data_IF_822990681826
#
_entry.id   IF_822990681826
#
_cell.length_a   1.000
_cell.length_b   1.000
_cell.length_c   1.000
_cell.angle_alpha   90.00
_cell.angle_beta   90.00
_cell.angle_gamma   90.00
#
_symmetry.space_group_name_H-M   'P 1'
#
loop_
_entity.id
_entity.type
_entity.pdbx_description
1 polymer ?
#
# COMPACT_ATOMS: atom_id res chain seq x y z
N UNK A 1 15.60 24.87 12.37
CA UNK A 1 14.33 24.79 12.78
C UNK A 1 13.58 24.01 11.95
N UNK A 2 13.29 24.09 10.37
CA UNK A 2 13.13 23.44 9.63
C UNK A 2 12.59 21.93 9.83
N UNK A 3 13.78 21.19 10.00
CA UNK A 3 13.92 20.11 10.01
C UNK A 3 13.06 19.44 11.68
N UNK A 4 12.56 19.79 12.25
CA UNK A 4 12.15 19.32 13.62
C UNK A 4 10.21 20.01 13.25
N UNK A 5 10.28 20.67 12.52
CA UNK A 5 8.46 20.93 12.18
C UNK A 5 8.28 19.60 11.32
N UNK A 6 9.28 19.42 10.33
CA UNK A 6 9.17 18.09 9.28
C UNK A 6 9.03 17.16 9.82
N UNK A 7 9.95 16.42 10.77
CA UNK A 7 9.48 15.69 11.12
C UNK A 7 8.71 15.48 12.51
N UNK A 8 7.85 16.38 13.14
CA UNK A 8 6.47 16.97 14.17
C UNK A 8 5.32 16.56 13.23
N UNK A 9 5.20 17.22 11.87
CA UNK A 9 4.16 16.72 11.08
C UNK A 9 3.64 15.59 10.32
N UNK A 10 5.36 14.61 10.14
CA UNK A 10 5.49 13.32 9.45
C UNK A 10 5.51 12.11 10.72
N UNK A 11 5.73 13.06 11.64
CA UNK A 11 6.28 11.70 12.94
C UNK A 11 4.96 10.41 12.63
N UNK A 12 4.14 10.71 12.62
CA UNK A 12 3.17 9.27 12.33
C UNK A 12 2.93 8.38 11.78
N UNK A 13 3.35 9.37 10.50
CA UNK A 13 3.84 8.23 9.25
C UNK A 13 5.05 7.61 8.89
N UNK A 14 6.39 8.46 9.77
CA UNK A 14 7.56 7.60 10.03
C UNK A 14 7.40 6.48 10.73
N UNK A 15 6.88 6.83 12.00
CA UNK A 15 6.16 5.83 12.77
C UNK A 15 5.93 4.61 12.42
N UNK A 16 4.44 5.03 11.62
CA UNK A 16 3.67 3.32 11.22
C UNK A 16 4.94 3.37 9.69
N UNK A 17 5.96 3.55 9.07
CA UNK A 17 6.41 3.12 8.15
C UNK A 17 7.91 2.43 8.84
N UNK A 18 8.22 2.80 9.65
CA UNK A 18 9.14 2.05 10.59
C UNK A 18 8.76 0.81 11.51
N UNK A 19 7.20 0.70 11.91
CA UNK A 19 6.70 -0.63 12.47
C UNK A 19 6.29 -1.60 11.74
N UNK A 20 5.96 -0.93 10.37
CA UNK A 20 5.80 -2.15 9.49
C UNK A 20 7.41 -2.62 9.19
N UNK A 21 8.14 -2.12 9.06
CA UNK A 21 9.91 -2.36 8.63
C UNK A 21 10.48 -3.31 10.19
N UNK A 22 9.85 -2.97 11.33
CA UNK A 22 10.49 -3.74 12.11
C UNK A 22 9.35 -4.64 12.12
N UNK A 23 8.02 -4.95 12.24
CA UNK A 23 7.12 -5.92 12.01
C UNK A 23 7.60 -6.91 10.56
N UNK A 24 8.09 -6.63 10.04
CA UNK A 24 8.97 -7.51 8.66
C UNK A 24 9.87 -8.01 8.90
N UNK A 25 10.94 -7.18 9.86
CA UNK A 25 12.16 -7.90 10.40
C UNK A 25 11.92 -8.97 11.21
N UNK A 26 11.25 -8.39 12.07
CA UNK A 26 10.54 -9.90 12.95
C UNK A 26 10.33 -10.49 12.39
N UNK A 27 8.94 -10.70 11.45
CA UNK A 27 8.74 -11.77 11.10
C UNK A 27 9.94 -12.18 10.02
N UNK A 28 10.86 -11.94 9.03
CA UNK A 28 12.00 -12.39 8.66
C UNK A 28 12.67 -12.98 9.68
N UNK A 29 13.29 -12.41 10.66
CA UNK A 29 14.16 -13.05 11.29
C UNK A 29 13.83 -14.42 12.44
N UNK A 30 12.66 -14.32 12.20
CA UNK A 30 11.45 -15.78 12.93
C UNK A 30 11.31 -17.09 11.77
N UNK A 31 11.61 -16.61 10.21
CA UNK A 31 11.52 -17.03 9.29
C UNK A 31 12.35 -18.31 8.40
N UNK A 32 13.43 -17.70 8.64
CA UNK A 32 14.46 -17.86 7.65
C UNK A 32 15.71 -18.15 8.35
N UNK A 33 15.81 -19.69 8.58
CA UNK A 33 16.90 -20.96 8.12
C UNK A 33 16.48 -21.37 6.99
N UNK A 34 17.82 -21.33 6.15
CA UNK A 34 17.40 -21.87 4.46
C UNK A 34 17.07 -23.19 4.60
N UNK A 35 16.45 -23.90 5.36
CA UNK A 35 15.88 -25.16 4.73
C UNK A 35 14.78 -25.18 4.41
N UNK A 36 14.70 -26.11 3.44
CA UNK A 36 13.59 -26.09 2.69
C UNK A 36 12.17 -26.47 3.46
N UNK A 37 12.73 -27.03 4.63
CA UNK A 37 11.38 -27.33 6.02
C UNK A 37 11.24 -26.13 6.49
N UNK A 38 11.74 -25.64 6.95
CA UNK A 38 11.27 -24.31 7.30
C UNK A 38 10.29 -23.24 6.95
N UNK A 39 10.74 -23.71 4.90
CA UNK A 39 9.85 -22.77 4.09
C UNK A 39 8.58 -22.90 3.99
N UNK A 40 8.32 -24.43 3.74
CA UNK A 40 6.80 -25.24 4.49
C UNK A 40 6.28 -24.81 5.73
N UNK A 41 7.01 -24.56 6.67
CA UNK A 41 6.49 -23.97 7.85
C UNK A 41 5.98 -22.78 8.13
N UNK A 42 7.17 -21.85 7.26
CA UNK A 42 6.52 -20.25 6.96
C UNK A 42 5.30 -19.88 6.01
N UNK A 43 5.38 -21.09 5.15
CA UNK A 43 4.04 -20.94 3.74
C UNK A 43 2.57 -20.26 4.59
N UNK A 44 2.57 -21.04 5.50
CA UNK A 44 0.70 -20.58 5.84
C UNK A 44 0.57 -19.00 6.64
N UNK A 45 1.75 -18.33 7.33
CA UNK A 45 2.07 -16.98 7.76
C UNK A 45 2.45 -16.40 6.88
N UNK A 46 3.10 -16.60 5.79
CA UNK A 46 2.91 -16.10 4.88
C UNK A 46 1.54 -15.48 3.62
N UNK A 47 1.53 -16.67 3.64
CA UNK A 47 -0.12 -16.48 3.16
C UNK A 47 -1.06 -15.85 3.82
N UNK A 48 -1.28 -15.94 5.13
CA UNK A 48 -1.88 -14.76 6.17
C UNK A 48 -1.71 -13.99 6.10
N UNK A 49 0.07 -13.20 5.86
CA UNK A 49 -0.08 -12.08 5.82
C UNK A 49 -0.31 -11.51 4.56
N UNK A 50 -0.51 -11.92 3.65
CA UNK A 50 -0.92 -11.73 2.21
C UNK A 50 -2.09 -11.37 2.17
N UNK A 51 -2.83 -12.46 2.46
CA UNK A 51 -4.31 -12.45 2.80
C UNK A 51 -5.05 -11.11 3.53
N UNK A 52 -4.19 -10.46 4.86
CA UNK A 52 -4.48 -9.80 5.56
C UNK A 52 -4.62 -8.39 5.16
N UNK A 53 -3.02 -8.54 4.05
CA UNK A 53 -2.61 -7.08 3.28
C UNK A 53 -3.62 -6.80 1.73
N UNK A 54 -4.22 -7.92 1.35
CA UNK A 54 -5.01 -7.82 0.35
C UNK A 54 -6.52 -7.94 0.84
N UNK A 55 -6.50 -7.78 1.82
CA UNK A 55 -7.95 -7.98 2.66
C UNK A 55 -7.57 -6.07 3.42
N UNK A 56 -7.00 -5.87 3.52
CA UNK A 56 -6.34 -4.22 3.32
C UNK A 56 -6.40 -3.10 2.27
N UNK A 57 -6.34 -3.74 1.19
CA UNK A 57 -6.07 -3.30 -0.02
C UNK A 57 -7.53 -3.00 -0.54
N UNK A 58 -8.30 -4.12 -0.35
CA UNK A 58 -9.51 -4.19 -0.71
C UNK A 58 -10.79 -3.10 -0.21
N UNK A 59 -9.93 -3.37 1.25
CA UNK A 59 -10.71 -2.77 2.18
C UNK A 59 -11.09 -1.27 1.90
N UNK A 60 -9.68 -0.64 1.92
CA UNK A 60 -9.43 0.64 1.62
C UNK A 60 -10.39 1.18 0.06
N UNK A 61 -9.88 0.32 -0.91
CA UNK A 61 -10.89 0.48 -2.10
C UNK A 61 -12.31 0.90 -1.73
N UNK A 62 -12.79 -0.53 -1.14
CA UNK A 62 -14.52 -0.10 -0.85
C UNK A 62 -14.72 1.86 -0.09
N UNK A 63 -13.82 1.86 0.78
CA UNK A 63 -13.77 2.96 1.61
C UNK A 63 -13.63 4.30 0.90
N UNK A 64 -12.90 4.33 -0.22
CA UNK A 64 -12.50 5.17 -1.55
C UNK A 64 -13.91 5.34 -2.30
N UNK A 65 -14.27 4.57 -2.28
CA UNK A 65 -15.51 4.24 -3.73
C UNK A 65 -16.75 4.60 -2.92
N UNK A 66 -16.59 4.12 -1.94
CA UNK A 66 -17.87 4.83 -1.06
C UNK A 66 -18.16 6.22 -0.71
N UNK A 67 -16.73 6.77 -0.48
CA UNK A 67 -16.58 8.00 -0.26
C UNK A 67 -17.09 9.26 -1.66
N UNK A 68 -16.87 8.64 -2.35
CA UNK A 68 -16.92 9.41 -3.92
C UNK A 68 -18.20 8.73 -4.69
N UNK A 69 -18.78 7.54 -4.57
CA UNK A 69 -19.57 6.52 -5.38
C UNK A 69 -20.72 7.13 -5.41
N UNK A 70 -21.60 7.66 -4.54
CA UNK A 70 -22.83 8.33 -4.77
C UNK A 70 -23.07 9.22 -5.64
N UNK A 71 -22.06 9.85 -5.89
CA UNK A 71 -22.44 11.29 -7.05
C UNK A 71 -22.01 11.10 -8.24
N UNK A 72 -21.61 9.90 -9.10
CA UNK A 72 -21.41 9.21 -10.24
C UNK A 72 -22.15 8.45 -11.15
N UNK A 73 -23.20 7.36 -10.63
CA UNK A 73 -24.34 6.66 -11.27
C UNK A 73 -23.05 5.76 -11.80
N UNK A 74 -23.86 4.40 -12.78
CA UNK A 74 -23.38 3.24 -12.97
C UNK A 74 -22.84 3.53 -14.08
N UNK A 75 -22.50 4.68 -14.99
CA UNK A 75 -21.59 4.87 -16.07
C UNK A 75 -20.63 5.17 -16.39
N UNK A 76 -19.52 4.32 -16.39
CA UNK A 76 -18.21 5.04 -16.37
C UNK A 76 -17.76 5.57 -16.97
N UNK A 77 -17.97 5.95 -18.62
CA UNK A 77 -17.91 6.92 -19.67
C UNK A 77 -18.49 8.33 -19.29
N UNK A 78 -19.52 8.56 -18.70
CA UNK A 78 -19.83 9.73 -18.27
C UNK A 78 -19.08 10.21 -17.04
N UNK A 79 -18.46 9.39 -16.56
CA UNK A 79 -17.73 10.22 -15.37
C UNK A 79 -16.18 10.93 -16.08
N UNK A 80 -16.26 10.66 -16.77
CA UNK A 80 -14.80 11.76 -17.47
C UNK A 80 -15.64 13.66 -17.41
N UNK A 81 -16.55 14.05 -17.44
CA UNK A 81 -17.46 14.87 -17.56
C UNK A 81 -16.83 15.46 -15.86
N UNK A 82 -17.29 14.43 -14.97
CA UNK A 82 -17.01 14.67 -13.32
C UNK A 82 -16.12 14.70 -12.69
N UNK A 83 -14.89 14.26 -13.31
CA UNK A 83 -13.74 14.27 -12.95
C UNK A 83 -12.91 15.01 -12.56
N UNK A 84 -13.40 16.59 -12.58
CA UNK A 84 -12.79 17.71 -12.22
C UNK A 84 -13.50 18.00 -10.97
N UNK A 85 -14.29 17.64 -11.00
CA UNK A 85 -15.57 17.96 -9.71
C UNK A 85 -14.77 16.76 -8.08
N UNK A 86 -14.93 15.01 -8.86
CA UNK A 86 -14.85 14.04 -8.14
C UNK A 86 -13.07 14.27 -7.36
N UNK A 87 -12.34 14.81 -8.30
CA UNK A 87 -10.79 15.05 -7.56
C UNK A 87 -10.89 16.24 -6.87
N UNK A 88 -11.48 17.17 -6.64
CA UNK A 88 -11.81 18.03 -5.65
C UNK A 88 -12.09 17.53 -4.61
N UNK A 89 -13.51 16.90 -4.72
CA UNK A 89 -14.43 16.54 -3.29
C UNK A 89 -13.42 15.28 -3.23
N UNK A 90 -12.41 14.51 -3.43
CA UNK A 90 -11.45 13.88 -2.92
C UNK A 90 -10.65 14.57 -1.94
N UNK A 91 -10.00 15.23 -2.60
CA UNK A 91 -9.18 16.07 -1.52
C UNK A 91 -9.78 16.39 -0.57
N UNK A 92 -10.12 16.91 -0.61
CA UNK A 92 -11.33 17.44 1.30
C UNK A 92 -12.05 16.76 1.92
N UNK A 93 -12.11 15.43 1.12
CA UNK A 93 -13.20 14.31 2.22
C UNK A 93 -11.84 13.74 3.11
N UNK A 94 -12.39 13.74 4.22
CA UNK A 94 -11.34 12.59 5.46
C UNK A 94 -11.45 11.34 5.23
N UNK A 95 -12.96 11.06 4.75
CA UNK A 95 -13.52 9.34 4.43
C UNK A 95 -12.61 8.61 3.56
N UNK A 96 -12.33 9.24 2.42
CA UNK A 96 -11.72 8.91 1.12
C UNK A 96 -10.24 8.96 1.70
N UNK A 97 -9.55 9.77 2.44
CA UNK A 97 -8.46 9.80 2.24
C UNK A 97 -7.95 8.69 3.63
N UNK A 98 -8.90 8.23 4.97
CA UNK A 98 -8.52 6.69 5.23
C UNK A 98 -8.84 5.67 4.47
N UNK A 99 -9.45 5.70 3.97
CA UNK A 99 -9.56 4.43 2.84
C UNK A 99 -8.41 4.31 2.18
N UNK A 100 -7.42 5.81 1.22
CA UNK A 100 -6.66 5.80 1.02
C UNK A 100 -5.07 5.39 1.62
N UNK A 101 -5.33 5.80 2.86
CA UNK A 101 -4.27 4.92 3.48
C UNK A 101 -4.18 3.63 4.14
N UNK A 102 -5.87 2.93 4.60
CA UNK A 102 -5.49 1.60 4.27
C UNK A 102 -5.24 0.79 3.15
N UNK A 103 -5.70 1.27 2.04
CA UNK A 103 -5.50 0.60 0.84
C UNK A 103 -4.04 0.74 0.77
N UNK A 104 -3.35 1.84 1.10
CA UNK A 104 -1.83 1.88 0.82
C UNK A 104 -0.89 1.28 1.20
N UNK A 105 -1.46 0.81 3.07
CA UNK A 105 -0.50 -0.03 3.39
C UNK A 105 -1.15 -1.49 3.33
N UNK A 106 -1.90 -2.18 2.46
CA UNK A 106 -2.43 -2.89 1.67
C UNK A 106 -1.80 -3.10 0.86
N UNK A 107 -1.80 -2.56 -0.30
CA UNK A 107 -0.61 -2.82 -1.51
C UNK A 107 0.31 -2.90 -1.19
N UNK A 108 1.66 -1.67 -0.42
CA UNK A 108 2.71 -2.34 -0.13
C UNK A 108 3.07 -3.10 0.99
N UNK A 109 1.90 -3.90 1.88
CA UNK A 109 2.08 -4.48 2.56
C UNK A 109 2.35 -6.09 1.02
N UNK A 110 1.44 -6.18 0.77
CA UNK A 110 0.84 -7.31 -0.90
C UNK A 110 2.50 -7.78 -1.16
N UNK A 111 2.80 -6.13 -2.05
CA UNK A 111 4.57 -6.35 -2.33
C UNK A 111 5.26 -6.51 -1.47
N UNK A 112 5.58 -6.37 -0.49
CA UNK A 112 6.45 -6.88 0.63
C UNK A 112 6.34 -8.18 0.92
N UNK A 113 5.56 -8.86 1.15
CA UNK A 113 5.18 -10.50 1.36
C UNK A 113 5.36 -10.98 -0.21
N UNK A 114 5.39 -10.68 -0.87
CA UNK A 114 5.55 -11.40 -2.02
C UNK A 114 7.55 -10.93 -2.82
N UNK A 115 7.85 -9.92 -2.15
CA UNK A 115 9.31 -10.17 -2.62
C UNK A 115 10.05 -11.03 -1.28
N UNK A 116 9.82 -10.71 -0.28
CA UNK A 116 10.40 -11.53 0.86
C UNK A 116 9.80 -13.09 0.70
N UNK A 117 8.86 -13.51 -0.23
CA UNK A 117 8.57 -15.00 -0.83
C UNK A 117 9.22 -15.36 -1.69
N UNK A 118 9.77 -14.49 -2.57
CA UNK A 118 10.66 -14.85 -4.11
C UNK A 118 12.10 -14.85 -3.19
N UNK A 119 12.51 -13.63 -2.63
CA UNK A 119 13.96 -13.99 -1.88
C UNK A 119 14.54 -14.97 -1.39
N UNK A 120 13.62 -15.87 -0.64
CA UNK A 120 13.88 -16.30 0.48
C UNK A 120 13.22 -17.62 0.13
N UNK A 121 11.92 -17.82 -0.52
CA UNK A 121 11.13 -18.75 -1.05
C UNK A 121 11.69 -19.48 -1.97
N UNK A 122 12.42 -18.88 -2.95
CA UNK A 122 12.61 -19.31 -4.10
C UNK A 122 14.28 -19.96 -4.60
N UNK A 123 14.72 -20.74 -5.69
CA UNK A 123 15.88 -20.80 -6.07
C UNK A 123 15.91 -19.44 -6.71
N UNK A 124 17.61 -19.35 -6.75
CA UNK A 124 17.80 -18.07 -7.72
C UNK A 124 17.17 -17.83 -8.81
N UNK A 125 17.42 -19.02 -10.09
CA UNK A 125 17.29 -19.26 -10.78
C UNK A 125 15.57 -18.48 -11.53
N UNK A 126 14.59 -18.27 -10.20
CA UNK A 126 13.93 -18.02 -10.13
C UNK A 126 13.29 -15.95 -9.96
N UNK A 127 14.35 -15.73 -9.24
CA UNK A 127 14.48 -14.60 -9.02
C UNK A 127 14.70 -13.17 -10.37
N UNK A 128 14.15 -14.46 -11.33
CA UNK A 128 13.58 -13.21 -12.78
C UNK A 128 11.76 -12.82 -12.26
N UNK A 129 11.37 -13.40 -11.16
CA UNK A 129 9.77 -12.94 -10.89
C UNK A 129 9.88 -11.89 -10.04
N UNK A 130 11.24 -11.34 -9.27
CA UNK A 130 11.03 -9.92 -8.37
C UNK A 130 10.85 -8.38 -9.26
N UNK A 131 10.84 -8.77 -10.45
CA UNK A 131 10.27 -7.29 -11.03
C UNK A 131 8.95 -6.97 -10.69
N UNK A 132 8.19 -7.97 -11.04
CA UNK A 132 6.51 -8.32 -10.63
C UNK A 132 5.78 -7.41 -9.11
N UNK A 133 6.64 -7.86 -8.38
CA UNK A 133 6.40 -6.98 -6.77
C UNK A 133 7.32 -5.76 -6.31
N UNK A 134 8.22 -5.44 -7.28
CA UNK A 134 9.08 -4.15 -7.17
C UNK A 134 8.30 -3.51 -8.15
N UNK A 135 7.44 -3.70 -9.31
CA UNK A 135 6.82 -2.77 -10.22
C UNK A 135 5.17 -2.95 -9.34
N UNK A 136 4.97 -3.43 -9.09
CA UNK A 136 3.56 -3.27 -7.99
C UNK A 136 3.99 -1.81 -6.98
N UNK A 137 4.67 -2.62 -6.18
CA UNK A 137 5.70 -1.27 -4.69
C UNK A 137 5.84 0.46 -5.72
N UNK A 138 6.64 -0.07 -7.13
CA UNK A 138 6.67 1.12 -7.65
C UNK A 138 5.94 2.00 -8.11
N UNK A 139 5.10 1.53 -8.56
CA UNK A 139 3.34 1.83 -9.57
C UNK A 139 2.48 2.58 -8.17
N UNK A 140 2.75 1.77 -7.55
CA UNK A 140 1.85 2.31 -6.71
C UNK A 140 2.20 3.59 -5.48
N UNK A 141 3.31 3.24 -5.16
CA UNK A 141 4.27 4.82 -4.62
C UNK A 141 4.11 5.85 -5.54
N UNK A 142 3.91 5.94 -7.02
CA UNK A 142 4.10 6.74 -8.05
C UNK A 142 3.02 7.37 -8.11
N UNK A 143 1.45 6.45 -8.44
CA UNK A 143 0.40 6.76 -8.44
C UNK A 143 -0.21 7.83 -7.14
N UNK A 144 0.38 6.94 -5.88
CA UNK A 144 0.07 7.50 -4.87
C UNK A 144 0.92 8.94 -4.60
N UNK A 145 1.82 8.92 -5.01
CA UNK A 145 2.74 10.33 -4.58
C UNK A 145 2.20 11.72 -5.87
N UNK A 146 1.54 10.72 -6.91
CA UNK A 146 1.01 12.42 -7.40
C UNK A 146 -0.68 12.43 -6.60
N UNK A 147 -0.96 11.45 -6.09
CA UNK A 147 -2.35 11.68 -5.39
C UNK A 147 -2.43 12.74 -4.48
N UNK A 148 -1.08 12.68 -3.66
CA UNK A 148 -0.59 13.54 -2.77
C UNK A 148 -0.60 14.89 -3.01
N UNK A 149 0.24 15.09 -4.18
CA UNK A 149 0.89 16.24 -4.94
C UNK A 149 -0.22 17.37 -5.31
N UNK A 150 -1.60 16.86 -6.20
CA UNK A 150 -2.66 17.17 -6.24
C UNK A 150 -3.80 17.88 -4.81
N UNK A 151 -3.48 17.02 -3.75
CA UNK A 151 -4.27 17.14 -2.37
C UNK A 151 -3.12 18.36 -2.26
N UNK A 152 -1.66 18.49 -2.19
CA UNK A 152 -0.67 20.10 -1.85
C UNK A 152 -1.34 21.26 -2.19
N UNK A 153 -1.42 20.84 -3.67
CA UNK A 153 -1.80 22.07 -4.98
C UNK A 153 -2.73 22.47 -4.17
N UNK A 154 -4.18 21.67 -3.71
CA UNK A 154 -5.40 22.90 -3.87
C UNK A 154 -5.62 22.94 -2.05
N UNK A 155 -4.45 23.05 -1.45
CA UNK A 155 -4.91 23.17 0.64
C UNK A 155 -3.66 24.16 0.66
N UNK A 156 -3.34 25.20 -0.79
CA UNK A 156 -2.69 26.56 -0.67
C UNK A 156 -3.30 27.17 -1.54
#
# INVERSE_FOLDING_TARGET
>A
MKLKAFYRRHSKKILAVLLLATIAEIALSFAFDKTPEKLVESLPWLLGLAGLTEALFILGLVIMAYSVGHDLGWNPIKWHGHLKSIVHKVSLDKLFWVGFWVNTTGALGTGIVWLIAILYGLPISSWGSLWLPLADIALTVSLRSAVFELKREKAL
#
